data_IF_122588858512
#
_entry.id   IF_122588858512
#
_cell.length_a   1.000
_cell.length_b   1.000
_cell.length_c   1.000
_cell.angle_alpha   90.00
_cell.angle_beta   90.00
_cell.angle_gamma   90.00
#
_symmetry.space_group_name_H-M   'P 1'
#
loop_
_entity.id
_entity.type
_entity.pdbx_description
1 polymer ?
#
# COMPACT_ATOMS: atom_id res chain seq x y z
N UNK A 1 37.39 15.07 -4.11
CA UNK A 1 36.46 14.80 -3.31
C UNK A 1 35.49 14.10 -3.67
N UNK A 2 35.20 12.46 -3.01
CA UNK A 2 34.75 11.89 -3.91
C UNK A 2 33.22 11.89 -3.21
N UNK A 3 31.79 11.89 -4.47
CA UNK A 3 30.40 12.08 -4.52
C UNK A 3 29.84 10.33 -3.14
N UNK A 4 29.26 11.08 -2.11
CA UNK A 4 28.22 9.84 -1.92
C UNK A 4 27.07 10.41 -2.38
N UNK A 5 26.85 8.61 -3.12
CA UNK A 5 26.02 8.31 -3.46
C UNK A 5 25.27 6.91 -3.40
N UNK A 6 24.71 6.81 -2.07
CA UNK A 6 24.50 5.41 -1.11
C UNK A 6 23.45 6.56 -0.75
N UNK A 7 21.87 6.19 -0.94
CA UNK A 7 20.89 6.34 0.22
C UNK A 7 19.45 6.35 -0.80
N UNK A 8 19.23 5.31 -0.84
CA UNK A 8 17.56 5.28 -2.11
C UNK A 8 16.93 4.03 -1.27
N UNK A 9 17.17 3.57 -0.24
CA UNK A 9 16.02 2.90 0.65
C UNK A 9 16.81 2.94 2.37
N UNK A 10 17.85 3.03 2.42
CA UNK A 10 18.33 3.18 3.88
C UNK A 10 17.57 4.36 4.49
N UNK A 11 16.89 5.41 3.84
CA UNK A 11 15.94 6.32 4.36
C UNK A 11 14.97 5.26 5.44
N UNK A 12 14.09 4.36 4.87
CA UNK A 12 13.25 3.98 5.30
C UNK A 12 13.43 3.11 6.62
N UNK A 13 14.71 3.07 6.94
CA UNK A 13 15.84 1.72 8.05
C UNK A 13 15.82 2.92 8.98
N UNK A 14 16.46 4.65 8.72
CA UNK A 14 17.17 5.54 9.48
C UNK A 14 15.96 6.10 10.42
N UNK A 15 14.94 5.87 10.79
CA UNK A 15 14.09 6.02 11.41
C UNK A 15 13.30 4.68 12.90
N UNK A 16 14.07 3.71 12.55
CA UNK A 16 13.62 3.08 13.95
C UNK A 16 15.03 2.86 13.98
N UNK A 17 15.25 3.19 15.82
CA UNK A 17 16.22 2.85 16.54
C UNK A 17 17.18 1.49 16.67
N UNK A 18 17.02 0.83 16.13
CA UNK A 18 17.35 -1.30 16.53
C UNK A 18 17.98 -1.59 14.90
N UNK A 19 19.52 -1.05 15.01
CA UNK A 19 20.12 -1.49 14.36
C UNK A 19 20.63 -3.10 14.40
N UNK A 20 19.86 -4.05 13.86
CA UNK A 20 20.77 -5.44 13.64
C UNK A 20 21.69 -4.89 11.76
N UNK A 21 22.65 -6.13 11.78
CA UNK A 21 23.26 -5.66 10.45
C UNK A 21 22.86 -6.17 9.36
N UNK A 22 21.38 -5.68 8.85
CA UNK A 22 21.48 -5.82 7.12
C UNK A 22 22.25 -5.32 5.93
N UNK A 23 22.94 -6.90 5.39
CA UNK A 23 23.63 -6.74 4.33
C UNK A 23 23.00 -6.71 3.46
N UNK A 24 23.23 -5.16 2.94
CA UNK A 24 22.22 -5.62 0.92
C UNK A 24 22.61 -6.16 -0.12
N UNK A 25 21.59 -6.79 -0.75
CA UNK A 25 22.23 -7.66 -1.69
C UNK A 25 22.85 -6.62 -3.00
N UNK A 26 23.86 -7.11 -3.38
CA UNK A 26 25.18 -6.43 -4.28
C UNK A 26 24.32 -6.33 -5.35
N UNK A 27 23.28 -6.67 -5.90
CA UNK A 27 22.85 -6.34 -7.56
C UNK A 27 21.96 -5.49 -7.77
N UNK A 28 21.84 -4.59 -6.60
CA UNK A 28 20.69 -3.51 -6.86
C UNK A 28 21.17 -2.60 -7.82
N UNK A 29 20.52 -2.70 -9.42
CA UNK A 29 20.00 -1.22 -9.73
C UNK A 29 18.57 -0.69 -9.08
N UNK A 30 18.97 -0.27 -7.91
CA UNK A 30 18.25 0.84 -7.42
C UNK A 30 17.63 1.94 -7.67
N UNK A 31 16.42 2.00 -8.65
CA UNK A 31 16.23 3.34 -8.93
C UNK A 31 15.27 4.05 -7.35
N UNK A 32 16.00 4.83 -7.30
CA UNK A 32 15.09 5.33 -5.81
C UNK A 32 13.76 5.61 -6.13
N UNK A 33 12.81 5.04 -5.49
CA UNK A 33 11.11 4.45 -5.83
C UNK A 33 10.69 5.75 -5.36
N UNK A 34 11.22 6.62 -5.17
CA UNK A 34 10.52 8.34 -5.01
C UNK A 34 11.15 8.77 -6.39
N UNK A 35 11.52 8.58 -7.36
CA UNK A 35 12.25 9.37 -8.52
C UNK A 35 11.44 8.27 -9.69
N UNK A 36 9.79 8.16 -9.36
CA UNK A 36 9.23 8.31 -10.57
C UNK A 36 9.29 8.15 -11.65
N UNK A 37 9.72 7.55 -12.63
CA UNK A 37 10.16 7.20 -14.02
C UNK A 37 8.94 6.26 -14.94
N UNK A 38 7.73 6.98 -15.77
CA UNK A 38 7.03 6.84 -16.73
C UNK A 38 7.54 5.81 -17.51
N UNK A 39 7.33 4.53 -17.62
CA UNK A 39 8.05 4.33 -19.03
C UNK A 39 6.74 3.42 -19.82
N UNK A 40 6.73 2.47 -20.43
CA UNK A 40 5.38 1.63 -20.60
C UNK A 40 5.21 0.45 -19.75
N UNK A 41 5.31 0.50 -18.88
CA UNK A 41 4.95 -0.92 -17.81
C UNK A 41 3.82 0.08 -17.42
N UNK A 42 2.66 -0.52 -16.76
CA UNK A 42 1.56 -0.27 -15.87
C UNK A 42 1.78 0.78 -14.64
N UNK A 43 1.35 1.52 -14.22
CA UNK A 43 1.86 2.80 -12.71
C UNK A 43 1.39 2.33 -11.87
N UNK A 44 2.13 2.32 -10.59
CA UNK A 44 1.82 1.53 -9.49
C UNK A 44 1.88 3.13 -8.19
N UNK A 45 1.10 3.32 -7.23
CA UNK A 45 1.15 3.74 -6.32
C UNK A 45 1.57 3.00 -4.66
N UNK A 46 2.71 3.20 -4.45
CA UNK A 46 2.39 2.41 -2.95
C UNK A 46 2.39 3.10 -1.80
N UNK A 47 1.81 2.74 -1.17
CA UNK A 47 1.68 4.16 0.13
C UNK A 47 2.13 3.70 1.49
N UNK A 48 2.86 3.94 2.07
CA UNK A 48 3.22 3.26 3.61
C UNK A 48 2.98 4.55 4.35
N UNK A 49 2.76 3.81 5.82
CA UNK A 49 2.20 4.67 6.79
C UNK A 49 3.61 5.22 7.60
N UNK A 50 3.89 6.33 8.12
CA UNK A 50 5.06 6.86 8.79
C UNK A 50 5.56 6.04 9.52
N UNK A 51 4.43 5.83 10.20
CA UNK A 51 4.68 5.06 11.90
C UNK A 51 3.56 3.60 12.03
N UNK A 52 4.49 3.04 12.28
CA UNK A 52 4.09 1.37 13.11
C UNK A 52 4.62 0.95 13.86
N UNK A 53 4.33 0.83 14.79
CA UNK A 53 4.11 0.46 16.60
C UNK A 53 4.91 -0.86 16.74
N UNK A 54 3.84 -1.67 15.58
CA UNK A 54 4.37 -3.03 15.33
C UNK A 54 6.01 -3.52 14.45
N UNK A 55 6.13 -2.80 13.46
CA UNK A 55 6.57 -2.66 12.67
C UNK A 55 5.73 -3.97 11.25
N UNK A 56 4.45 -3.90 11.07
CA UNK A 56 4.04 -4.85 10.25
C UNK A 56 4.31 -4.56 9.03
N UNK A 57 4.51 -3.19 8.68
CA UNK A 57 5.32 -2.73 7.34
C UNK A 57 6.10 -2.20 7.02
N UNK A 58 6.98 -2.58 7.76
CA UNK A 58 8.67 -2.21 7.68
C UNK A 58 9.09 -3.67 8.09
N UNK A 59 9.14 -4.41 6.91
CA UNK A 59 9.91 -5.75 6.86
C UNK A 59 10.56 -5.95 5.14
N UNK A 60 11.21 -6.94 5.27
CA UNK A 60 12.09 -7.54 4.23
C UNK A 60 11.24 -8.03 3.44
N UNK A 61 10.06 -8.65 3.76
CA UNK A 61 9.19 -8.74 2.59
C UNK A 61 8.09 -7.83 1.76
N UNK A 62 8.03 -6.90 2.94
CA UNK A 62 7.18 -5.63 1.80
C UNK A 62 8.15 -5.39 0.84
N UNK A 63 9.94 -4.97 1.53
CA UNK A 63 10.79 -4.79 0.35
C UNK A 63 10.83 -5.89 -1.12
N UNK A 64 10.84 -6.71 -0.58
CA UNK A 64 10.95 -7.94 -1.68
C UNK A 64 9.40 -7.59 -2.55
N UNK A 65 8.37 -7.94 -1.61
CA UNK A 65 6.99 -7.75 -2.75
C UNK A 65 7.40 -6.35 -3.60
N UNK A 66 7.73 -5.08 -3.14
CA UNK A 66 7.67 -3.94 -3.78
C UNK A 66 8.97 -3.91 -5.00
N UNK A 67 9.59 -4.47 -4.89
CA UNK A 67 10.80 -5.03 -5.93
C UNK A 67 10.34 -6.13 -7.01
N UNK A 68 9.44 -7.26 -6.35
CA UNK A 68 8.56 -7.68 -7.13
C UNK A 68 7.71 -6.98 -7.94
N UNK A 69 7.22 -5.91 -7.68
CA UNK A 69 5.84 -4.94 -8.03
C UNK A 69 6.55 -4.28 -8.95
N UNK A 70 7.73 -3.84 -8.88
CA UNK A 70 9.00 -2.71 -9.81
C UNK A 70 9.13 -3.64 -11.29
N UNK A 71 9.37 -5.03 -10.55
CA UNK A 71 9.54 -6.28 -12.41
C UNK A 71 8.55 -5.73 -12.94
N UNK A 72 7.34 -5.39 -13.29
CA UNK A 72 5.98 -5.38 -13.72
C UNK A 72 5.36 -3.74 -13.61
N UNK A 73 5.46 -2.90 -12.63
CA UNK A 73 5.00 -1.98 -13.07
C UNK A 73 5.98 -0.52 -13.20
N UNK A 74 5.80 -0.03 -13.14
CA UNK A 74 6.75 1.31 -12.98
C UNK A 74 6.21 2.40 -11.65
N UNK A 75 6.77 1.58 -10.60
CA UNK A 75 6.38 1.87 -8.61
C UNK A 75 7.05 3.86 -8.37
N UNK A 76 5.73 3.65 -7.57
CA UNK A 76 6.16 5.01 -7.12
C UNK A 76 5.93 4.58 -5.79
N UNK A 77 6.32 4.45 -4.84
CA UNK A 77 6.48 4.66 -3.50
C UNK A 77 6.65 5.69 -2.42
N UNK A 78 5.56 5.64 -1.74
CA UNK A 78 6.21 7.04 -0.49
C UNK A 78 5.65 6.79 1.28
N UNK A 79 6.20 7.27 1.98
CA UNK A 79 5.62 7.01 3.56
C UNK A 79 4.92 8.49 3.28
N UNK A 80 3.61 8.39 4.05
CA UNK A 80 2.55 9.04 4.29
C UNK A 80 2.29 9.36 5.90
N UNK A 81 2.81 10.49 6.26
CA UNK A 81 2.00 10.83 7.43
C UNK A 81 0.68 11.08 8.17
N UNK A 82 0.25 11.95 6.93
CA UNK A 82 -1.24 12.20 7.02
C UNK A 82 -2.18 11.85 5.52
N UNK A 83 -3.12 12.02 5.19
CA UNK A 83 -3.96 11.56 4.03
C UNK A 83 -3.85 12.56 2.99
N UNK A 84 -3.30 14.16 3.30
CA UNK A 84 -2.77 15.26 2.34
C UNK A 84 -1.12 14.67 1.60
N UNK A 85 -0.93 14.14 2.56
CA UNK A 85 0.75 13.17 1.60
C UNK A 85 0.21 12.45 0.64
N UNK A 86 -1.00 11.55 1.23
CA UNK A 86 -1.72 10.62 0.06
C UNK A 86 -2.42 11.52 -1.31
N UNK A 87 -3.20 12.51 -0.64
CA UNK A 87 -3.60 13.08 -1.93
C UNK A 87 -2.63 13.74 -2.65
N UNK A 88 -1.49 14.22 -1.90
CA UNK A 88 -0.47 15.10 -2.50
C UNK A 88 0.17 14.06 -3.57
N UNK A 89 0.64 13.33 -3.19
CA UNK A 89 0.80 11.95 -4.50
C UNK A 89 -0.23 11.40 -5.96
N UNK A 90 -1.51 11.56 -5.00
CA UNK A 90 -2.44 11.23 -6.31
C UNK A 90 -2.55 12.59 -7.32
N UNK A 91 -2.39 13.55 -6.82
CA UNK A 91 -2.75 14.16 -7.46
C UNK A 91 -1.40 15.38 -8.43
N UNK A 92 -0.27 14.83 -7.86
CA UNK A 92 1.19 14.42 -8.80
C UNK A 92 1.35 13.49 -9.65
N UNK A 93 0.65 12.18 -9.63
CA UNK A 93 0.37 11.19 -10.59
C UNK A 93 -0.79 11.76 -11.51
N UNK A 94 -1.52 12.49 -11.60
CA UNK A 94 -2.64 12.59 -12.52
C UNK A 94 -2.68 12.52 -13.82
N UNK A 95 -1.30 12.75 -14.38
CA UNK A 95 -0.59 12.50 -15.89
C UNK A 95 -0.34 11.61 -16.00
N UNK A 96 0.03 10.48 -15.09
CA UNK A 96 0.92 9.26 -15.20
C UNK A 96 -0.36 8.01 -15.44
N UNK A 97 -1.39 8.15 -14.99
CA UNK A 97 -2.89 7.27 -14.84
C UNK A 97 -2.38 5.74 -14.10
N UNK A 98 -2.70 6.00 -12.87
CA UNK A 98 -2.07 5.07 -11.99
C UNK A 98 -2.95 4.03 -12.24
N UNK A 99 -2.55 2.33 -12.25
CA UNK A 99 -3.16 1.08 -12.66
C UNK A 99 -3.06 0.90 -11.63
N UNK A 100 -2.79 0.62 -10.45
CA UNK A 100 -3.06 0.38 -9.18
C UNK A 100 -2.50 1.20 -7.67
N UNK A 101 -3.70 1.28 -6.86
CA UNK A 101 -3.07 2.14 -5.89
C UNK A 101 -2.59 1.19 -4.59
N UNK A 102 -1.93 0.74 -3.90
CA UNK A 102 -1.60 0.16 -2.72
C UNK A 102 -1.79 1.51 -1.18
N UNK A 103 -2.32 1.05 -0.44
CA UNK A 103 -2.87 2.01 0.98
C UNK A 103 -2.07 1.12 1.97
N UNK A 104 -0.89 1.36 2.75
CA UNK A 104 -0.35 0.17 3.96
C UNK A 104 -1.18 1.16 4.98
N UNK A 105 -1.38 0.43 5.92
CA UNK A 105 -1.91 1.26 7.37
C UNK A 105 -2.22 0.35 8.07
N UNK A 106 -2.17 0.74 9.73
CA UNK A 106 -3.17 -0.02 10.58
C UNK A 106 -4.44 0.20 10.13
N UNK A 107 -5.97 -0.62 10.47
CA UNK A 107 -6.80 -0.31 9.94
C UNK A 107 -8.14 -1.11 10.71
N UNK A 108 -9.24 -0.09 10.75
CA UNK A 108 -10.06 -0.49 11.54
C UNK A 108 -11.58 -0.55 10.51
N UNK A 109 -12.71 -1.21 10.61
CA UNK A 109 -13.86 -1.19 9.58
C UNK A 109 -14.13 0.04 9.04
N UNK A 110 -13.56 1.33 9.44
CA UNK A 110 -14.06 2.21 8.76
C UNK A 110 -12.41 3.21 8.12
N UNK A 111 -11.69 2.98 8.63
CA UNK A 111 -10.96 3.78 8.65
C UNK A 111 -9.19 3.19 8.49
N UNK A 112 -7.69 3.76 8.09
CA UNK A 112 -6.94 3.53 7.75
C UNK A 112 -5.68 4.55 8.10
N UNK A 113 -5.12 4.08 8.85
CA UNK A 113 -3.98 5.33 9.42
C UNK A 113 -2.51 4.78 9.35
N UNK A 114 -2.07 6.40 9.20
CA UNK A 114 -0.87 6.58 8.46
C UNK A 114 -0.11 6.46 9.41
N UNK A 115 -0.73 7.15 11.18
CA UNK A 115 0.74 7.64 11.44
C UNK A 115 -0.08 7.25 13.10
N UNK A 116 0.96 7.03 14.09
CA UNK A 116 0.05 7.11 15.67
C UNK A 116 -0.51 7.99 16.10
N UNK A 117 -0.50 9.06 15.66
CA UNK A 117 -1.13 10.41 15.83
C UNK A 117 -2.43 10.80 16.19
N UNK A 118 -2.87 11.42 16.94
CA UNK A 118 -4.29 11.65 17.21
C UNK A 118 -4.82 12.64 16.47
N UNK A 119 -5.73 13.01 15.59
CA UNK A 119 -6.54 13.79 14.51
C UNK A 119 -7.25 12.89 13.61
N UNK A 120 -8.21 13.30 12.91
CA UNK A 120 -8.72 12.79 11.61
C UNK A 120 -7.98 12.56 10.19
N UNK A 121 -7.59 13.90 9.93
CA UNK A 121 -6.12 14.14 9.16
C UNK A 121 -4.84 12.67 8.79
N UNK A 122 -4.60 11.86 10.12
CA UNK A 122 -3.88 10.65 10.64
C UNK A 122 -4.72 9.82 9.47
N UNK A 123 -5.95 9.90 9.19
CA UNK A 123 -6.43 8.55 8.59
C UNK A 123 -6.91 8.74 7.20
N UNK A 124 -7.29 7.63 6.87
CA UNK A 124 -8.08 7.44 5.57
C UNK A 124 -9.38 7.01 5.88
N UNK A 125 -10.52 7.42 5.76
CA UNK A 125 -12.02 6.98 6.29
C UNK A 125 -13.01 7.07 5.46
N UNK A 126 -14.22 6.88 5.75
CA UNK A 126 -15.15 6.20 5.77
C UNK A 126 -15.79 8.07 5.30
N UNK A 127 -15.71 9.02 6.26
CA UNK A 127 -16.05 9.85 6.17
C UNK A 127 -15.46 11.28 4.99
N UNK A 128 -14.26 10.71 4.05
CA UNK A 128 -13.73 11.76 3.45
C UNK A 128 -14.10 11.30 2.11
N UNK A 129 -14.81 12.84 2.28
CA UNK A 129 -15.84 13.19 0.61
C UNK A 129 -14.61 13.46 -0.67
N UNK A 130 -13.37 14.27 -0.25
CA UNK A 130 -12.50 14.80 -1.17
C UNK A 130 -11.93 13.08 -1.32
N UNK A 131 -12.03 12.27 -0.74
CA UNK A 131 -11.26 11.29 -1.43
C UNK A 131 -11.16 10.58 -3.24
N UNK A 132 -13.04 10.90 -3.13
CA UNK A 132 -13.39 11.02 -4.47
C UNK A 132 -12.48 11.53 -5.62
N UNK A 133 -12.33 12.95 -5.63
CA UNK A 133 -11.64 13.85 -6.48
C UNK A 133 -10.11 12.94 -6.73
N UNK A 134 -9.25 12.65 -5.33
CA UNK A 134 -8.22 12.43 -5.97
C UNK A 134 -8.29 10.84 -6.30
N UNK A 135 -9.36 10.04 -6.20
CA UNK A 135 -9.14 8.93 -6.85
C UNK A 135 -9.82 8.84 -8.53
N UNK A 136 -10.29 10.13 -8.95
CA UNK A 136 -10.55 10.07 -10.18
C UNK A 136 -9.27 10.31 -10.89
N UNK A 137 -7.65 10.44 -10.57
CA UNK A 137 -6.51 10.48 -10.82
C UNK A 137 -6.31 9.10 -11.36
N UNK A 138 -7.01 7.85 -10.98
CA UNK A 138 -6.58 6.58 -11.60
C UNK A 138 -6.86 5.88 -12.79
N UNK A 139 -6.55 5.31 -13.38
CA UNK A 139 -7.06 4.80 -14.46
C UNK A 139 -8.52 4.04 -14.39
N UNK A 140 -9.70 4.00 -15.12
CA UNK A 140 -10.77 3.50 -14.96
C UNK A 140 -10.84 1.84 -14.23
N UNK A 141 -9.52 1.09 -15.08
CA UNK A 141 -9.81 -0.56 -14.63
C UNK A 141 -8.74 -0.19 -13.18
N UNK A 142 -8.33 0.47 -13.17
CA UNK A 142 -7.36 0.92 -11.50
C UNK A 142 -7.72 -0.13 -10.54
N UNK A 143 -6.84 -0.92 -9.96
CA UNK A 143 -7.15 -1.46 -8.76
C UNK A 143 -6.44 -1.16 -7.46
N UNK A 144 -7.09 -0.91 -6.54
CA UNK A 144 -6.88 -0.32 -5.07
C UNK A 144 -6.64 -1.78 -4.10
N UNK A 145 -5.97 -1.56 -3.32
CA UNK A 145 -5.53 -2.71 -2.63
C UNK A 145 -5.49 -1.93 -1.12
N UNK A 146 -6.38 -2.26 -0.07
CA UNK A 146 -6.00 -1.90 1.28
C UNK A 146 -5.32 -2.47 2.30
N UNK A 147 -3.75 -2.37 2.38
CA UNK A 147 -3.10 -3.74 2.84
C UNK A 147 -3.12 -3.36 4.58
N UNK A 148 -4.32 -3.83 5.27
CA UNK A 148 -4.67 -2.97 6.51
C UNK A 148 -6.08 -4.02 7.12
N UNK A 149 -5.84 -4.33 8.61
CA UNK A 149 -6.21 -5.14 9.34
C UNK A 149 -7.95 -5.78 8.62
N UNK A 150 -8.87 -4.19 9.29
CA UNK A 150 -9.98 -4.70 9.09
C UNK A 150 -10.59 -4.10 8.16
N UNK A 151 -9.99 -3.12 6.87
CA UNK A 151 -10.69 -2.34 5.97
C UNK A 151 -11.85 -2.75 5.23
N UNK A 152 -11.80 -4.44 5.06
CA UNK A 152 -13.10 -5.18 4.57
C UNK A 152 -14.18 -5.70 5.69
N UNK A 153 -13.84 -5.32 7.08
CA UNK A 153 -14.87 -5.75 7.72
C UNK A 153 -16.44 -5.76 7.35
N UNK A 154 -17.17 -7.34 7.57
CA UNK A 154 -18.50 -7.50 6.94
C UNK A 154 -18.43 -7.47 5.63
N UNK A 155 -17.46 -7.54 5.11
CA UNK A 155 -17.74 -8.03 3.44
C UNK A 155 -18.32 -6.87 2.99
N UNK A 156 -19.46 -7.43 1.29
CA UNK A 156 -19.66 -6.23 0.93
C UNK A 156 -20.92 -6.13 1.09
N UNK A 157 -21.56 -5.96 2.56
CA UNK A 157 -22.80 -5.93 3.32
C UNK A 157 -22.28 -4.94 4.95
N UNK A 158 -21.11 -4.93 5.19
CA UNK A 158 -20.71 -3.69 6.07
C UNK A 158 -20.53 -2.47 5.61
N UNK A 159 -20.47 -1.78 6.52
CA UNK A 159 -20.26 -0.29 6.44
C UNK A 159 -18.68 -0.13 6.94
N UNK A 160 -17.74 -0.46 5.74
CA UNK A 160 -16.36 -0.66 5.79
C UNK A 160 -15.92 0.35 4.79
N UNK A 161 -14.34 0.76 4.85
CA UNK A 161 -13.52 1.45 4.08
C UNK A 161 -13.49 0.91 2.51
N UNK A 162 -13.96 -0.24 2.34
CA UNK A 162 -13.76 -0.56 1.12
C UNK A 162 -14.58 -0.74 0.26
N UNK A 163 -15.86 -0.63 0.84
CA UNK A 163 -17.42 -0.32 0.35
C UNK A 163 -17.11 0.63 -0.10
N UNK A 164 -16.52 1.78 0.78
CA UNK A 164 -16.65 3.36 0.63
C UNK A 164 -16.27 3.69 -0.23
N UNK A 165 -14.78 2.99 -0.55
CA UNK A 165 -13.96 3.55 -1.49
C UNK A 165 -14.49 3.04 -2.96
N UNK A 166 -14.74 1.82 -3.10
CA UNK A 166 -15.54 0.92 -4.19
C UNK A 166 -16.46 1.73 -4.63
N UNK A 167 -17.26 2.58 -3.86
CA UNK A 167 -18.91 3.41 -4.45
C UNK A 167 -18.19 4.41 -5.10
N UNK A 168 -17.34 4.93 -3.73
CA UNK A 168 -16.89 6.37 -4.71
C UNK A 168 -16.01 6.44 -5.95
N UNK A 169 -15.80 5.46 -6.19
CA UNK A 169 -14.60 5.23 -7.47
C UNK A 169 -14.95 4.79 -8.50
N UNK A 170 -15.86 3.87 -8.15
CA UNK A 170 -15.92 2.73 -9.25
C UNK A 170 -15.21 1.81 -9.93
N UNK A 171 -14.29 1.41 -8.52
CA UNK A 171 -13.10 0.52 -8.90
C UNK A 171 -12.98 -0.34 -8.14
N UNK A 172 -12.22 -1.55 -8.99
CA UNK A 172 -11.95 -2.97 -7.76
C UNK A 172 -11.41 -2.53 -6.45
N UNK A 173 -12.13 -2.53 -5.32
CA UNK A 173 -11.02 -2.97 -4.03
C UNK A 173 -10.84 -3.99 -3.25
N UNK A 174 -9.52 -4.34 -3.25
CA UNK A 174 -9.44 -5.35 -1.93
C UNK A 174 -8.67 -5.24 -0.51
N UNK A 175 -9.64 -5.76 0.48
CA UNK A 175 -9.32 -5.26 1.23
C UNK A 175 -9.80 -6.73 2.20
N UNK A 176 -8.53 -6.74 3.78
CA UNK A 176 -8.92 -7.95 4.24
C UNK A 176 -10.82 -7.45 5.37
N UNK A 177 -11.36 -8.83 5.83
CA UNK A 177 -12.25 -8.84 6.88
C UNK A 177 -12.08 -9.12 8.22
N UNK A 178 -10.32 -8.87 8.46
CA UNK A 178 -10.24 -9.10 10.02
C UNK A 178 -8.80 -9.86 9.73
N UNK A 179 -7.93 -9.49 10.86
CA UNK A 179 -6.97 -10.22 11.34
C UNK A 179 -6.82 -11.70 10.75
N UNK A 180 -6.46 -11.65 9.73
CA UNK A 180 -6.32 -13.36 9.50
C UNK A 180 -5.51 -14.93 10.56
N UNK A 181 -6.23 -15.36 10.51
CA UNK A 181 -5.57 -16.44 11.42
C UNK A 181 -4.62 -17.74 10.82
N UNK A 182 -4.38 -17.71 9.42
CA UNK A 182 -3.59 -18.68 9.03
C UNK A 182 -2.84 -18.27 7.50
N UNK A 183 -1.53 -19.24 7.51
CA UNK A 183 -1.00 -18.67 6.26
C UNK A 183 -0.48 -18.41 5.37
N UNK A 184 -0.96 -17.87 3.80
CA UNK A 184 -1.20 -17.62 2.49
C UNK A 184 -1.86 -16.75 2.29
N UNK A 185 -1.67 -15.69 1.54
CA UNK A 185 -2.54 -14.78 0.78
C UNK A 185 -1.73 -15.40 -1.03
N UNK A 186 -2.65 -15.41 -1.78
CA UNK A 186 -2.47 -15.23 -3.19
C UNK A 186 -3.44 -13.80 -3.95
N UNK A 187 -2.72 -13.28 -4.42
CA UNK A 187 -3.67 -11.32 -5.21
C UNK A 187 -3.91 -12.14 -6.32
N UNK A 188 -4.63 -12.37 -6.93
CA UNK A 188 -4.97 -12.54 -8.59
C UNK A 188 -5.23 -11.24 -9.28
N UNK A 189 -4.13 -10.59 -9.35
CA UNK A 189 -4.27 -9.47 -9.86
C UNK A 189 -3.08 -9.12 -10.94
N UNK A 190 -2.89 -8.32 -11.79
CA UNK A 190 -2.71 -9.42 -13.52
C UNK A 190 -2.03 -10.11 -13.10
N UNK A 191 -1.55 -10.82 -12.20
CA UNK A 191 0.00 -11.60 -12.09
C UNK A 191 -0.20 -12.57 -11.00
N UNK A 192 0.31 -13.80 -10.82
CA UNK A 192 -0.21 -14.62 -9.38
C UNK A 192 0.87 -14.47 -8.67
N UNK A 193 1.05 -13.08 -7.78
CA UNK A 193 1.53 -13.18 -6.60
C UNK A 193 1.20 -14.11 -5.41
N UNK A 194 2.13 -15.09 -5.43
CA UNK A 194 2.17 -16.19 -4.38
C UNK A 194 3.28 -15.76 -3.54
N UNK A 195 2.47 -15.24 -2.14
CA UNK A 195 2.82 -15.10 -0.89
C UNK A 195 3.45 -15.74 -0.05
N UNK A 196 4.56 -16.48 0.09
CA UNK A 196 4.75 -17.79 1.30
C UNK A 196 5.32 -16.93 2.71
N UNK A 197 4.65 -17.43 3.76
CA UNK A 197 5.23 -17.09 4.98
C UNK A 197 6.09 -18.15 5.69
N UNK A 198 7.58 -18.40 6.06
CA UNK A 198 8.07 -19.58 6.62
C UNK A 198 7.35 -18.79 8.01
N UNK A 199 7.52 -20.29 8.91
CA UNK A 199 6.96 -20.43 9.78
C UNK A 199 7.87 -20.01 11.54
N UNK A 200 8.87 -18.61 10.84
CA UNK A 200 9.86 -18.61 12.34
C UNK A 200 9.87 -17.24 12.45
N UNK A 201 9.20 -15.98 11.52
CA UNK A 201 9.71 -14.88 11.68
C UNK A 201 8.07 -13.96 12.07
N UNK A 202 7.91 -13.09 12.82
CA UNK A 202 6.93 -11.94 13.24
C UNK A 202 7.20 -11.37 11.50
N UNK A 203 6.51 -11.52 10.43
CA UNK A 203 6.66 -10.88 9.28
C UNK A 203 5.23 -11.07 7.96
N UNK A 204 4.83 -10.92 7.73
CA UNK A 204 3.88 -10.42 7.00
C UNK A 204 2.58 -11.38 7.56
N UNK A 205 1.40 -10.33 7.68
CA UNK A 205 0.08 -11.21 7.61
C UNK A 205 -0.30 -11.49 6.69
N UNK A 206 -0.73 -13.14 6.74
CA UNK A 206 -1.24 -13.77 5.66
C UNK A 206 -2.54 -14.13 5.11
N UNK A 207 -3.21 -13.21 4.08
CA UNK A 207 -4.70 -13.17 4.15
C UNK A 207 -5.74 -14.10 4.07
N UNK A 208 -6.61 -14.86 4.84
CA UNK A 208 -7.36 -16.30 3.93
C UNK A 208 -8.02 -15.77 3.21
N UNK A 209 -8.95 -14.64 3.03
CA UNK A 209 -10.26 -14.13 2.10
C UNK A 209 -9.85 -12.84 1.75
N UNK A 210 -9.70 -13.00 0.22
CA UNK A 210 -9.80 -12.08 -0.77
C UNK A 210 -10.81 -11.93 -1.04
N UNK A 211 -11.43 -10.82 -0.27
CA UNK A 211 -12.72 -10.27 -0.82
C UNK A 211 -12.49 -9.18 -2.06
N UNK A 212 -13.23 -9.34 -3.25
CA UNK A 212 -13.29 -7.96 -4.12
C UNK A 212 -14.65 -7.78 -3.75
N UNK A 213 -14.46 -5.93 -3.85
CA UNK A 213 -15.30 -5.26 -3.24
C UNK A 213 -15.85 -4.52 -4.78
N UNK A 214 -16.83 -4.99 -5.40
CA UNK A 214 -16.92 -3.80 -6.86
C UNK A 214 -18.43 -2.97 -6.48
N UNK A 215 -18.53 -2.06 -7.03
CA UNK A 215 -19.95 -1.17 -7.11
C UNK A 215 -20.65 -2.45 -7.76
N UNK A 216 -21.89 -2.21 -7.19
CA UNK A 216 -23.15 -3.43 -7.77
C UNK A 216 -23.61 -2.51 -8.72
N UNK A 217 -23.27 -3.29 -10.44
CA UNK A 217 -23.89 -3.33 -11.52
C UNK A 217 -25.47 -3.11 -11.01
N UNK A 218 -25.98 -2.31 -10.59
CA UNK A 218 -27.43 -1.91 -10.25
C UNK A 218 -27.48 -1.88 -12.12
#
# INVERSE_FOLDING_TARGET
MKSLKRLGLAVILALSGCATAYKPSTNSHSNDLTDFVDTKKPNAVVVFPIDDYNSAFYNYKEEEFVERLAENYDVYAVIADNENDVYAVLDKMKTSKVDLLMLNGHGEPKSLCLSNLNGEKYYIDTSDAELRAYLGCLNKGAKIILFSCHTGEGKNKGKNLANFIADISEREVIAPDGIPKHRVTRFKAPFDINFYADKKVLGFIPWSTNITYRTNQL
#
